data_IF_323054586117
#
_entry.id   IF_323054586117
#
_cell.length_a   1.000
_cell.length_b   1.000
_cell.length_c   1.000
_cell.angle_alpha   90.00
_cell.angle_beta   90.00
_cell.angle_gamma   90.00
#
_symmetry.space_group_name_H-M   'P 1'
#
loop_
_entity.id
_entity.type
_entity.pdbx_description
1 polymer ?
#
# COMPACT_ATOMS: atom_id res chain seq x y z
N UNK A 1 7.89 -14.61 -11.45
CA UNK A 1 6.10 -14.54 -10.86
C UNK A 1 6.31 -14.39 -9.51
N UNK A 2 5.70 -12.92 -8.96
CA UNK A 2 5.32 -13.85 -7.54
C UNK A 2 3.49 -13.94 -7.65
N UNK A 3 3.39 -15.02 -7.06
CA UNK A 3 2.17 -15.42 -6.95
C UNK A 3 1.22 -15.18 -5.85
N UNK A 4 -0.21 -14.64 -5.94
CA UNK A 4 -0.89 -14.61 -4.88
C UNK A 4 -0.57 -15.97 -3.77
N UNK A 5 -0.74 -15.30 -2.92
CA UNK A 5 -0.97 -16.69 -1.47
C UNK A 5 -1.43 -16.94 -1.04
N UNK A 6 -2.52 -16.20 -0.34
CA UNK A 6 -3.60 -15.59 0.42
C UNK A 6 -4.31 -14.67 0.53
N UNK A 7 -4.91 -14.68 1.59
CA UNK A 7 -5.50 -13.54 2.34
C UNK A 7 -5.06 -13.02 3.57
N UNK A 8 -5.00 -11.65 4.01
CA UNK A 8 -4.64 -11.78 5.41
C UNK A 8 -5.92 -10.41 5.54
N UNK A 9 -5.85 -10.05 6.84
CA UNK A 9 -6.53 -9.11 7.53
C UNK A 9 -5.75 -8.28 8.10
N UNK A 10 -5.68 -6.64 7.38
CA UNK A 10 -4.91 -5.56 8.50
C UNK A 10 -4.82 -5.82 10.07
N UNK A 11 -4.17 -5.35 10.97
CA UNK A 11 -4.53 -4.24 12.05
C UNK A 11 -5.19 -3.07 11.32
N UNK A 12 -6.27 -2.82 12.32
CA UNK A 12 -7.15 -1.14 11.76
C UNK A 12 -5.33 0.08 12.48
N UNK A 13 -5.64 1.12 11.79
CA UNK A 13 -5.29 2.00 11.60
C UNK A 13 -3.26 1.57 11.55
N UNK A 14 -3.00 0.85 10.81
CA UNK A 14 -1.94 0.10 10.70
C UNK A 14 -1.77 0.50 9.10
N UNK A 15 -1.05 1.10 8.79
CA UNK A 15 0.00 1.06 7.34
C UNK A 15 0.84 -0.15 6.84
N UNK A 16 0.62 -0.80 5.85
CA UNK A 16 1.38 -1.44 5.71
C UNK A 16 2.11 -1.34 4.17
N UNK A 17 3.54 -1.31 3.97
CA UNK A 17 4.13 -0.80 3.08
C UNK A 17 4.92 -2.21 2.12
N UNK A 18 5.22 -1.45 0.81
CA UNK A 18 6.06 -2.50 0.03
C UNK A 18 7.16 -1.51 -0.84
N UNK A 19 8.50 -2.17 -0.96
CA UNK A 19 9.10 -1.11 -1.55
C UNK A 19 8.68 -1.64 -3.60
N UNK A 20 9.45 -0.32 -4.24
CA UNK A 20 8.91 -0.60 -5.35
C UNK A 20 10.07 -0.15 -5.99
N UNK A 21 10.55 -0.40 -7.16
CA UNK A 21 11.63 0.12 -7.88
C UNK A 21 11.18 1.39 -9.69
N UNK A 22 10.97 2.19 -9.33
CA UNK A 22 10.52 2.79 -10.60
C UNK A 22 11.54 3.51 -11.35
N UNK A 23 11.85 3.46 -12.55
CA UNK A 23 12.91 3.67 -13.83
C UNK A 23 12.10 4.46 -14.55
N UNK A 24 10.97 5.03 -14.58
CA UNK A 24 10.56 5.84 -15.46
C UNK A 24 10.05 7.54 -14.76
N UNK A 25 9.82 8.37 -15.38
CA UNK A 25 9.20 9.96 -14.96
C UNK A 25 7.97 9.88 -14.72
N UNK A 26 7.40 8.58 -15.29
CA UNK A 26 5.76 9.01 -15.74
C UNK A 26 4.62 9.28 -14.68
N UNK A 27 3.61 9.97 -14.49
CA UNK A 27 2.74 10.33 -13.22
C UNK A 27 2.67 8.90 -12.89
N UNK A 28 2.46 9.13 -11.34
CA UNK A 28 1.84 8.09 -10.61
C UNK A 28 0.89 8.70 -10.19
N UNK A 29 -0.70 7.98 -10.25
CA UNK A 29 -1.24 8.47 -9.88
C UNK A 29 -2.62 7.96 -8.54
N UNK A 30 -1.64 6.62 -8.49
CA UNK A 30 -2.28 6.14 -7.40
C UNK A 30 -1.98 4.37 -7.24
N UNK A 31 -2.11 3.67 -6.20
CA UNK A 31 -2.20 2.04 -6.03
C UNK A 31 -3.22 1.24 -6.28
N UNK A 32 -2.83 0.24 -7.31
CA UNK A 32 -3.45 -0.64 -7.43
C UNK A 32 -3.40 -2.07 -6.75
N UNK A 33 -4.67 -2.41 -6.26
CA UNK A 33 -4.67 -3.52 -5.25
C UNK A 33 -5.50 -4.31 -5.22
N UNK A 34 -5.46 -5.45 -4.72
CA UNK A 34 -6.66 -6.81 -4.76
C UNK A 34 -7.17 -6.87 -3.25
N UNK A 35 -8.17 -6.26 -3.05
CA UNK A 35 -9.13 -6.32 -1.90
C UNK A 35 -10.14 -7.66 -2.49
N UNK A 36 -10.29 -8.71 -1.19
CA UNK A 36 -10.94 -9.77 -0.77
C UNK A 36 -12.17 -9.74 -0.62
N UNK A 37 -12.39 -8.30 0.51
CA UNK A 37 -13.96 -7.99 0.83
C UNK A 37 -14.01 -6.82 0.67
N UNK A 38 -15.43 -6.16 0.94
CA UNK A 38 -15.77 -4.78 1.08
C UNK A 38 -15.79 -3.78 2.23
N UNK A 39 -15.03 -4.83 3.64
CA UNK A 39 -15.03 -4.31 4.75
C UNK A 39 -14.02 -3.27 4.72
N UNK A 40 -14.55 -1.83 5.48
CA UNK A 40 -13.74 -0.87 5.87
C UNK A 40 -13.38 0.14 4.65
N UNK A 41 -12.19 0.79 4.18
CA UNK A 41 -11.63 1.75 3.91
C UNK A 41 -10.27 1.75 3.66
N UNK A 42 -9.32 2.19 3.09
CA UNK A 42 -8.09 2.18 2.60
C UNK A 42 -7.59 3.88 2.11
N UNK A 43 -6.66 4.13 2.46
CA UNK A 43 -5.98 5.61 1.97
C UNK A 43 -4.61 5.27 1.93
N UNK A 44 -4.52 5.81 0.16
CA UNK A 44 -3.46 4.98 -0.61
C UNK A 44 -1.78 5.99 -0.26
N UNK A 45 -0.34 5.89 -0.13
CA UNK A 45 0.03 6.45 0.69
C UNK A 45 1.54 6.07 -0.35
N UNK A 46 2.95 7.08 -0.73
CA UNK A 46 3.76 6.76 -1.14
C UNK A 46 4.63 7.55 -0.56
N UNK A 47 5.88 6.70 -0.42
CA UNK A 47 7.25 7.16 0.12
C UNK A 47 8.19 7.24 -1.25
N UNK A 48 9.57 7.88 -0.24
CA UNK A 48 10.32 8.38 -0.93
C UNK A 48 11.55 7.08 -0.80
N UNK A 49 12.74 6.93 -1.12
CA UNK A 49 13.90 6.49 -0.71
C UNK A 49 14.08 6.89 1.25
N UNK A 50 13.92 8.01 1.12
CA UNK A 50 14.26 7.98 2.73
C UNK A 50 12.69 7.60 3.87
N UNK A 51 11.61 7.46 3.31
CA UNK A 51 10.91 7.22 4.26
C UNK A 51 9.81 8.59 4.38
N UNK A 52 9.90 9.64 3.87
CA UNK A 52 9.61 11.10 3.34
C UNK A 52 8.22 10.67 2.85
N UNK A 53 6.81 10.55 3.53
CA UNK A 53 5.30 11.13 2.72
C UNK A 53 5.62 11.94 1.15
N UNK A 54 5.44 11.33 -0.40
CA UNK A 54 5.51 12.55 -1.26
C UNK A 54 4.04 12.67 -2.07
N UNK A 55 3.22 11.48 -1.87
CA UNK A 55 1.88 11.43 -2.17
C UNK A 55 0.92 10.92 -1.27
N UNK A 56 -0.04 11.04 -0.75
CA UNK A 56 -1.05 10.85 -0.47
C UNK A 56 -2.76 10.55 -1.14
N UNK A 57 -3.70 9.54 -1.40
CA UNK A 57 -5.38 9.76 -1.57
C UNK A 57 -6.36 10.06 -0.34
N UNK A 58 -7.43 10.24 -0.41
CA UNK A 58 -8.25 10.03 0.43
C UNK A 58 -8.85 8.70 0.37
N UNK A 59 -9.45 8.65 1.85
CA UNK A 59 -10.12 7.21 1.79
C UNK A 59 -10.97 6.69 1.14
N UNK A 60 -10.39 5.62 0.22
CA UNK A 60 -11.36 4.83 -0.20
C UNK A 60 -12.20 3.57 0.12
N UNK A 61 -13.54 3.40 0.41
CA UNK A 61 -13.89 2.43 0.40
C UNK A 61 -13.73 1.08 0.17
N UNK A 62 -13.06 0.01 0.32
CA UNK A 62 -12.93 -1.87 -0.02
C UNK A 62 -14.18 -2.10 -0.76
N UNK A 63 -13.40 -2.69 -2.02
CA UNK A 63 -14.59 -3.06 -3.39
C UNK A 63 -14.27 -4.33 -3.56
N UNK A 64 -13.56 -5.03 -2.68
CA UNK A 64 -13.67 -6.67 -3.02
C UNK A 64 -14.30 -7.33 -2.76
N UNK A 65 -14.27 -8.41 -4.19
CA UNK A 65 -15.40 -9.94 -4.11
C UNK A 65 -15.02 -11.01 -3.69
N UNK A 66 -13.95 -11.28 -3.63
CA UNK A 66 -12.60 -12.39 -3.58
C UNK A 66 -11.75 -12.32 -4.71
N UNK A 67 -10.68 -13.38 -4.41
CA UNK A 67 -9.29 -13.86 -5.42
C UNK A 67 -10.02 -12.96 -7.09
N UNK A 68 -8.91 -11.98 -7.23
CA UNK A 68 -9.20 -11.12 -8.21
C UNK A 68 -9.48 -9.99 -8.88
N UNK A 69 -10.44 -9.80 -8.01
CA UNK A 69 -10.62 -8.22 -8.01
C UNK A 69 -9.57 -7.32 -7.91
N UNK A 70 -9.64 -6.08 -8.91
CA UNK A 70 -8.82 -5.39 -8.44
C UNK A 70 -9.08 -4.19 -7.95
N UNK A 71 -8.61 -3.11 -7.32
CA UNK A 71 -8.99 -1.68 -7.18
C UNK A 71 -8.26 -0.76 -7.40
N UNK A 72 -8.01 0.15 -7.80
CA UNK A 72 -7.32 1.58 -7.89
C UNK A 72 -7.83 2.51 -6.73
N UNK A 73 -6.96 3.13 -6.05
CA UNK A 73 -7.15 3.90 -5.51
C UNK A 73 -5.94 5.23 -5.48
N UNK A 74 -6.59 6.48 -6.06
CA UNK A 74 -6.01 7.46 -6.82
C UNK A 74 -5.07 8.38 -5.09
N UNK A 75 -4.34 8.79 -5.34
CA UNK A 75 -3.51 9.94 -4.72
C UNK A 75 -4.69 11.45 -4.94
N UNK A 76 -4.49 12.13 -3.98
CA UNK A 76 -4.97 13.43 -4.10
C UNK A 76 -4.52 14.07 -5.42
N UNK A 77 -3.24 14.00 -5.51
CA UNK A 77 -2.67 14.61 -6.86
C UNK A 77 -1.51 13.80 -7.72
N UNK A 78 -1.26 13.48 -8.80
CA UNK A 78 -0.59 12.69 -9.04
C UNK A 78 0.77 12.83 -8.95
N UNK A 79 1.84 12.31 -8.96
CA UNK A 79 3.23 12.35 -8.15
C UNK A 79 3.89 11.68 -9.47
N UNK A 80 4.81 12.66 -9.98
CA UNK A 80 5.61 12.71 -11.06
C UNK A 80 7.27 12.37 -9.90
N UNK A 81 7.08 11.06 -10.12
CA UNK A 81 8.84 10.60 -9.63
C UNK A 81 10.31 10.54 -10.38
N UNK A 82 11.36 10.75 -9.26
CA UNK A 82 12.49 10.66 -10.17
C UNK A 82 12.72 8.88 -10.48
N UNK A 83 13.72 8.56 -11.32
CA UNK A 83 14.17 7.11 -11.20
C UNK A 83 15.15 6.56 -9.82
N UNK A 84 13.83 5.70 -9.34
CA UNK A 84 14.91 5.61 -7.80
C UNK A 84 13.67 4.27 -7.12
N UNK A 85 14.25 4.37 -5.86
CA UNK A 85 13.61 3.32 -4.77
C UNK A 85 12.61 4.08 -4.36
N UNK A 86 11.16 3.74 -4.22
CA UNK A 86 10.07 4.55 -3.76
C UNK A 86 9.51 3.00 -2.90
N UNK A 87 8.54 3.40 -1.61
CA UNK A 87 7.05 2.36 -0.83
C UNK A 87 6.09 2.75 -1.22
N UNK A 88 5.43 1.79 -1.81
CA UNK A 88 3.86 1.95 -1.90
C UNK A 88 3.24 1.35 -0.12
N UNK A 89 2.38 2.61 0.01
CA UNK A 89 1.61 2.09 1.18
C UNK A 89 0.28 2.45 1.12
N UNK A 90 -0.84 1.27 1.60
CA UNK A 90 -1.75 1.04 2.56
C UNK A 90 -2.12 1.19 3.74
N UNK A 91 -2.63 2.57 4.08
CA UNK A 91 -3.09 2.37 5.19
C UNK A 91 -4.83 2.05 5.31
N UNK A 92 -5.15 1.39 6.06
CA UNK A 92 -6.53 0.36 6.81
C UNK A 92 -7.02 0.64 8.08
N UNK A 93 -8.26 1.20 7.92
CA UNK A 93 -9.20 1.74 9.19
C UNK A 93 -9.33 0.74 9.38
N UNK A 94 -9.62 -0.57 8.94
CA UNK A 94 -10.49 -1.63 10.00
C UNK A 94 -9.75 -3.31 10.11
N UNK A 95 -9.74 -3.37 11.18
CA UNK A 95 -9.21 -4.96 10.95
C UNK A 95 -9.93 -6.18 10.54
N UNK A 96 -11.27 -5.74 10.09
CA UNK A 96 -11.90 -6.82 9.13
C UNK A 96 -11.87 -6.85 7.96
N UNK A 97 -10.82 -5.54 7.24
CA UNK A 97 -10.90 -5.86 6.02
C UNK A 97 -9.82 -6.71 5.20
N UNK A 98 -9.74 -7.07 4.32
CA UNK A 98 -8.75 -8.30 3.75
C UNK A 98 -8.52 -8.07 2.81
N UNK A 99 -7.19 -8.43 2.14
CA UNK A 99 -6.25 -7.75 0.78
C UNK A 99 -5.95 -9.49 0.51
N UNK A 100 -5.40 -9.17 -0.75
CA UNK A 100 -4.42 -11.00 -1.47
C UNK A 100 -2.49 -10.51 -0.90
N UNK A 101 -2.49 -11.13 -0.30
CA UNK A 101 -0.84 -10.93 0.25
C UNK A 101 0.10 -11.90 -1.05
N UNK A 102 1.46 -11.33 -0.93
CA UNK A 102 2.55 -12.00 -1.96
C UNK A 102 3.08 -12.84 -1.18
N UNK A 103 3.74 -13.77 -1.46
CA UNK A 103 4.16 -14.82 -0.49
C UNK A 103 5.96 -15.17 -0.63
N UNK A 104 5.91 -14.11 -1.31
CA UNK A 104 8.18 -14.06 -1.10
C UNK A 104 8.17 -12.64 -1.33
N UNK A 105 8.20 -11.63 -0.34
CA UNK A 105 8.82 -10.60 0.10
C UNK A 105 9.52 -9.58 0.13
N UNK A 106 9.60 -8.73 -1.00
CA UNK A 106 10.42 -7.57 -0.64
C UNK A 106 9.62 -6.54 -0.04
N UNK A 107 9.77 -6.48 1.32
CA UNK A 107 10.18 -5.82 2.39
C UNK A 107 8.77 -4.67 2.92
N UNK A 108 8.28 -5.31 3.88
CA UNK A 108 7.17 -5.09 4.56
C UNK A 108 7.49 -4.03 5.64
N UNK A 109 7.41 -2.97 6.09
CA UNK A 109 6.83 -2.37 7.58
C UNK A 109 5.40 -1.84 7.66
N UNK A 110 5.37 -2.00 8.99
CA UNK A 110 4.20 -1.37 9.44
C UNK A 110 4.08 -0.43 10.13
N UNK A 111 3.67 0.79 10.06
CA UNK A 111 3.23 1.95 10.77
C UNK A 111 1.83 1.66 11.88
N UNK A 112 1.94 2.23 12.87
CA UNK A 112 0.83 2.39 13.48
C UNK A 112 -0.15 4.17 13.68
N UNK A 113 -1.46 4.03 13.66
CA UNK A 113 -2.44 5.61 13.31
C UNK A 113 -1.57 6.12 11.59
N UNK A 114 -1.56 5.19 10.91
CA UNK A 114 -1.13 6.01 9.96
C UNK A 114 -2.24 6.06 8.81
N UNK A 115 -3.87 5.74 9.42
CA UNK A 115 -4.55 5.66 8.78
C UNK A 115 -5.21 6.94 9.27
N UNK A 116 -5.45 7.58 10.48
CA UNK A 116 -5.52 8.31 11.19
C UNK A 116 -4.85 9.74 10.95
N UNK A 117 -3.27 9.34 11.42
CA UNK A 117 -2.01 10.32 11.64
C UNK A 117 -1.23 9.89 10.36
N UNK A 118 -1.25 10.23 9.00
CA UNK A 118 -0.41 10.04 8.09
C UNK A 118 0.64 11.11 8.09
N UNK A 119 1.76 10.64 7.96
CA UNK A 119 2.83 11.20 7.81
C UNK A 119 4.14 10.78 7.28
N UNK A 120 5.54 10.66 7.66
CA UNK A 120 6.51 10.07 6.74
C UNK A 120 6.74 9.10 7.68
N UNK A 121 7.11 7.67 7.46
CA UNK A 121 8.16 6.91 8.25
C UNK A 121 8.93 6.76 9.19
N UNK A 122 8.89 6.34 10.35
CA UNK A 122 9.72 6.70 11.32
C UNK A 122 10.71 6.26 11.08
N UNK A 123 10.96 4.95 10.21
CA UNK A 123 12.46 4.48 9.78
C UNK A 123 11.96 3.94 8.19
N UNK A 124 12.38 3.40 7.22
CA UNK A 124 12.65 2.97 6.17
C UNK A 124 12.54 1.52 6.62
N UNK A 125 11.33 0.93 6.15
CA UNK A 125 11.89 -0.87 6.11
C UNK A 125 12.66 -1.25 6.19
N UNK A 126 13.04 -2.16 7.42
CA UNK A 126 14.06 -3.28 6.99
C UNK A 126 13.11 -4.79 6.58
N UNK A 127 13.86 -5.89 6.55
CA UNK A 127 13.25 -7.12 6.02
C UNK A 127 12.29 -7.53 7.39
N UNK A 128 10.98 -7.13 7.76
CA UNK A 128 10.30 -6.73 8.59
C UNK A 128 9.06 -7.75 7.52
N UNK A 129 8.90 -8.65 8.59
CA UNK A 129 8.06 -9.72 7.95
C UNK A 129 6.36 -9.83 7.75
N UNK A 130 6.09 -8.87 7.74
CA UNK A 130 4.50 -8.84 7.33
C UNK A 130 4.29 -8.74 5.94
N UNK A 131 3.74 -9.80 5.94
CA UNK A 131 2.48 -10.01 4.42
C UNK A 131 1.93 -8.86 4.01
N UNK A 132 2.61 -7.88 3.31
CA UNK A 132 2.60 -6.65 2.48
C UNK A 132 1.00 -7.36 1.70
N UNK A 133 0.17 -6.83 1.25
CA UNK A 133 -0.53 -6.49 -0.01
C UNK A 133 0.10 -6.67 -0.97
N UNK A 134 -0.28 -7.32 -2.14
CA UNK A 134 0.09 -7.51 -3.34
C UNK A 134 -0.42 -5.99 -3.94
N UNK A 135 0.10 -5.00 -4.40
CA UNK A 135 -0.05 -3.64 -5.36
C UNK A 135 0.89 -3.32 -5.99
N UNK A 136 0.75 -2.65 -6.58
CA UNK A 136 1.61 -1.78 -7.75
C UNK A 136 1.25 -0.71 -8.33
N UNK A 137 1.92 0.35 -8.95
CA UNK A 137 1.45 1.63 -9.49
C UNK A 137 0.46 2.00 -10.77
N UNK A 138 -0.13 3.00 -11.02
CA UNK A 138 -0.82 2.83 -12.04
C UNK A 138 -0.63 4.63 -12.58
#
# INVERSE_FOLDING_TARGET
MFGATGSANPTADMLYVARVLVRGTDAINGIEFRPTNSTGSVKPVLFDSSGTQVAIGSAATLAGSGFGAKQQVAFSSAYTPTPGIYYLGLAFNNASSAYTTIGVVPRGATKASAYTTPGNLSSVPSDALSAPPLMWTY
#
